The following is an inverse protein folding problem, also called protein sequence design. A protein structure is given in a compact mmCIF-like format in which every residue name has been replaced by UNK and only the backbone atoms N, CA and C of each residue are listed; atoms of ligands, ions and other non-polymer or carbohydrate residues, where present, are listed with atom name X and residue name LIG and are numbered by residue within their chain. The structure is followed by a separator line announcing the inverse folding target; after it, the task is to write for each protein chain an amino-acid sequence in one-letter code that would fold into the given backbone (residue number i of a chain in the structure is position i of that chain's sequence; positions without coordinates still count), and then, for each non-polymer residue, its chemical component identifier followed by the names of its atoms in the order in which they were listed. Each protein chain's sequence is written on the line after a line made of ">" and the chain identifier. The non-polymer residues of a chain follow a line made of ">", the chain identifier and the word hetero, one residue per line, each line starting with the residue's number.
data_IF_078376351775
#
_entry.id   IF_078376351775
#
_cell.length_a   1.000
_cell.length_b   1.000
_cell.length_c   1.000
_cell.angle_alpha   90.00
_cell.angle_beta   90.00
_cell.angle_gamma   90.00
#
_symmetry.space_group_name_H-M   'P 1'
#
loop_
_entity.id
_entity.type
_entity.pdbx_description
1 polymer ?
#
# COMPACT_ATOMS: atom_id res chain seq x y z
N UNK A 1 -16.86 53.59 1.16
CA UNK A 1 -16.01 52.71 0.47
C UNK A 1 -14.83 52.23 0.87
N UNK A 2 -14.37 50.98 0.64
CA UNK A 2 -15.54 50.02 0.36
C UNK A 2 -14.47 48.35 0.92
N UNK A 3 -14.74 47.63 2.22
CA UNK A 3 -15.81 46.76 1.84
C UNK A 3 -14.52 45.63 1.61
N UNK A 4 -14.41 44.62 2.67
CA UNK A 4 -13.70 43.55 2.87
C UNK A 4 -13.31 42.73 1.46
N UNK A 5 -12.43 41.96 1.61
CA UNK A 5 -12.18 40.53 2.21
C UNK A 5 -11.11 40.05 2.47
N UNK A 6 -11.46 39.30 4.41
CA UNK A 6 -10.53 38.51 4.91
C UNK A 6 -11.50 37.42 5.12
N UNK A 7 -11.79 36.17 4.18
CA UNK A 7 -12.09 35.02 3.80
C UNK A 7 -11.31 34.13 3.14
N UNK A 8 -10.89 33.47 3.84
CA UNK A 8 -10.55 31.82 3.19
C UNK A 8 -9.62 31.38 2.79
N UNK A 9 -8.09 31.62 3.32
CA UNK A 9 -7.26 30.41 2.81
C UNK A 9 -6.70 29.01 3.80
N UNK A 10 -7.77 28.88 4.67
CA UNK A 10 -7.98 27.95 5.33
C UNK A 10 -8.60 26.17 4.98
N UNK A 11 -8.91 26.73 3.42
CA UNK A 11 -9.51 25.90 2.80
C UNK A 11 -8.62 24.78 1.85
N UNK A 12 -7.72 24.80 1.41
CA UNK A 12 -7.04 24.32 0.16
C UNK A 12 -5.88 23.17 1.08
N UNK A 13 -5.46 23.38 1.79
CA UNK A 13 -4.10 21.82 2.50
C UNK A 13 -5.17 20.43 2.77
N UNK A 14 -6.51 21.33 3.66
CA UNK A 14 -7.03 19.98 3.85
C UNK A 14 -7.64 18.75 3.05
N UNK A 15 -8.12 19.33 1.78
CA UNK A 15 -8.10 18.42 0.33
C UNK A 15 -7.33 17.21 0.03
N UNK A 16 -5.84 17.29 0.24
CA UNK A 16 -5.02 16.24 -0.42
C UNK A 16 -5.10 15.41 0.21
N UNK A 17 -5.00 15.33 2.09
CA UNK A 17 -5.12 14.70 3.09
C UNK A 17 -5.78 14.16 3.29
N UNK A 18 -7.31 14.10 2.74
CA UNK A 18 -8.38 13.89 2.70
C UNK A 18 -8.27 12.93 1.95
N UNK A 19 -7.74 13.07 0.84
CA UNK A 19 -7.95 12.44 -0.61
C UNK A 19 -7.44 10.84 -0.38
N UNK A 20 -5.90 11.11 0.11
CA UNK A 20 -5.41 9.73 0.35
C UNK A 20 -5.76 8.51 1.97
N UNK A 21 -6.59 9.38 2.43
CA UNK A 21 -7.07 8.63 3.59
C UNK A 21 -8.31 8.30 3.19
N UNK A 22 -8.92 8.62 2.52
CA UNK A 22 -10.28 8.01 1.96
C UNK A 22 -9.95 7.11 0.56
N UNK A 23 -9.18 7.63 -0.26
CA UNK A 23 -8.61 6.56 -1.34
C UNK A 23 -8.35 4.81 -0.34
N UNK A 24 -7.41 5.57 0.42
CA UNK A 24 -6.84 3.88 0.89
C UNK A 24 -8.28 3.35 1.86
N UNK A 25 -9.14 3.81 2.50
CA UNK A 25 -10.52 3.34 3.19
C UNK A 25 -11.31 2.86 2.19
N UNK A 26 -11.36 3.10 0.99
CA UNK A 26 -11.74 2.49 -0.24
C UNK A 26 -11.24 1.18 -0.61
N UNK A 27 -10.31 0.95 -0.69
CA UNK A 27 -9.17 0.15 -1.02
C UNK A 27 -9.73 -1.04 0.06
N UNK A 28 -9.38 -0.93 1.50
CA UNK A 28 -10.07 -1.44 2.49
C UNK A 28 -11.89 -1.85 2.06
N UNK A 29 -12.56 -1.17 1.32
CA UNK A 29 -14.10 -1.63 1.42
C UNK A 29 -14.06 -2.04 0.90
N UNK A 30 -13.77 -2.65 -0.47
CA UNK A 30 -14.35 -3.48 -1.87
C UNK A 30 -14.40 -4.69 -1.52
N UNK A 31 -14.33 -5.16 -0.66
CA UNK A 31 -14.31 -6.64 -0.06
C UNK A 31 -16.00 -6.44 0.63
N UNK A 32 -16.65 -6.04 0.77
CA UNK A 32 -17.34 -5.16 1.92
C UNK A 32 -18.94 -5.35 1.19
N UNK A 33 -19.43 -5.46 0.68
CA UNK A 33 -21.15 -5.49 0.10
C UNK A 33 -21.77 -6.49 0.01
N UNK A 34 -22.12 -7.57 0.92
CA UNK A 34 -23.00 -8.42 1.61
C UNK A 34 -22.41 -8.89 2.80
N UNK A 35 -22.93 -8.30 3.99
CA UNK A 35 -23.16 -9.30 5.32
C UNK A 35 -24.76 -9.38 5.26
N UNK A 36 -24.85 -10.63 4.80
CA UNK A 36 -26.25 -11.45 5.40
C UNK A 36 -25.58 -12.26 6.58
N UNK A 37 -26.43 -11.78 8.02
CA UNK A 37 -26.53 -12.71 8.91
C UNK A 37 -25.73 -13.85 8.76
N UNK A 38 -24.65 -13.92 9.21
CA UNK A 38 -23.88 -15.67 9.45
C UNK A 38 -23.00 -15.13 10.12
N UNK A 39 -22.78 -16.52 10.90
CA UNK A 39 -21.56 -16.83 12.38
C UNK A 39 -19.96 -16.78 11.45
N UNK A 40 -19.70 -16.47 9.96
CA UNK A 40 -18.72 -16.56 9.61
C UNK A 40 -17.92 -15.44 9.88
N UNK A 41 -16.99 -16.01 9.23
CA UNK A 41 -15.75 -14.87 9.27
C UNK A 41 -16.10 -13.68 7.99
N UNK A 42 -15.77 -12.42 7.66
CA UNK A 42 -15.61 -11.83 6.98
C UNK A 42 -14.69 -11.73 6.15
N UNK A 43 -13.77 -12.55 6.33
CA UNK A 43 -12.57 -13.02 5.69
C UNK A 43 -11.80 -13.64 6.27
N UNK A 44 -10.73 -14.49 5.34
CA UNK A 44 -10.40 -15.68 5.84
C UNK A 44 -8.40 -15.56 5.47
N UNK A 45 -8.06 -14.32 4.73
CA UNK A 45 -6.38 -13.87 4.96
C UNK A 45 -6.87 -13.05 4.79
N UNK A 46 -5.63 -12.25 5.19
CA UNK A 46 -5.18 -10.73 4.57
C UNK A 46 -3.66 -10.56 4.39
N UNK A 47 -3.50 -10.01 2.77
CA UNK A 47 -2.39 -9.86 2.29
C UNK A 47 -2.12 -8.22 3.07
N UNK A 48 -0.72 -8.22 3.07
CA UNK A 48 0.13 -6.69 3.36
C UNK A 48 1.06 -6.39 2.79
N UNK A 49 1.35 -5.27 2.37
CA UNK A 49 2.83 -4.85 1.25
C UNK A 49 3.87 -4.31 1.99
N UNK A 50 3.99 -4.71 3.39
CA UNK A 50 5.38 -4.86 4.08
C UNK A 50 5.31 -6.40 4.96
N UNK A 51 6.35 -6.59 5.64
CA UNK A 51 6.78 -7.15 6.31
C UNK A 51 6.05 -7.15 7.73
N UNK A 52 6.34 -8.06 8.82
CA UNK A 52 5.04 -8.53 9.95
C UNK A 52 3.91 -7.90 10.09
N UNK A 53 3.06 -7.97 8.84
CA UNK A 53 1.63 -7.83 8.59
C UNK A 53 1.35 -6.05 9.23
N UNK A 54 2.30 -5.41 8.11
CA UNK A 54 2.13 -3.92 8.15
C UNK A 54 2.02 -3.34 6.97
N UNK A 55 1.75 -2.08 6.63
CA UNK A 55 1.37 -1.41 5.96
C UNK A 55 -0.56 -1.81 5.12
N UNK A 56 -0.21 -0.82 3.93
CA UNK A 56 -1.94 -1.49 3.41
C UNK A 56 -1.95 -3.21 3.75
N UNK A 57 -3.32 -3.53 3.65
CA UNK A 57 -3.73 -4.96 4.14
C UNK A 57 -4.77 -4.68 3.31
N UNK A 58 -5.31 -5.94 2.60
CA UNK A 58 -6.15 -6.48 1.65
C UNK A 58 -6.97 -7.67 2.10
N UNK A 59 -8.38 -7.25 2.95
CA UNK A 59 -8.83 -8.89 3.67
C UNK A 59 -9.29 -9.58 2.60
N UNK A 60 -8.71 -10.86 2.40
CA UNK A 60 -9.34 -11.83 1.43
C UNK A 60 -10.44 -12.72 1.87
N UNK A 61 -11.83 -12.20 1.19
CA UNK A 61 -12.81 -12.28 2.03
C UNK A 61 -13.43 -13.87 2.22
N UNK A 62 -13.12 -14.61 1.47
CA UNK A 62 -13.48 -16.23 1.51
C UNK A 62 -12.80 -17.17 0.74
N UNK A 63 -12.62 -18.63 0.87
CA UNK A 63 -12.10 -19.29 -0.59
C UNK A 63 -12.74 -19.33 -1.41
N UNK A 64 -11.72 -19.34 -2.64
CA UNK A 64 -12.12 -19.09 -3.99
C UNK A 64 -10.80 -18.70 -4.82
N UNK A 65 -10.31 -18.21 -6.29
CA UNK A 65 -9.43 -18.20 -7.23
C UNK A 65 -9.60 -16.21 -7.20
N UNK A 66 -8.17 -15.26 -6.96
CA UNK A 66 -8.26 -14.25 -6.67
C UNK A 66 -7.03 -13.68 -7.66
N UNK A 67 -7.34 -13.46 -9.11
CA UNK A 67 -6.41 -12.67 -9.89
C UNK A 67 -6.07 -11.03 -9.46
N UNK A 68 -4.95 -10.75 -9.38
CA UNK A 68 -4.39 -9.82 -8.12
C UNK A 68 -4.47 -8.48 -9.88
N UNK A 69 -4.89 -7.37 -9.31
CA UNK A 69 -5.32 -6.11 -10.18
C UNK A 69 -6.34 -6.59 -10.66
N UNK A 70 -7.11 -5.70 -11.53
CA UNK A 70 -8.35 -5.35 -11.97
C UNK A 70 -9.46 -5.52 -10.93
N UNK A 71 -10.23 -6.92 -11.26
CA UNK A 71 -11.67 -6.48 -10.56
C UNK A 71 -11.39 -7.03 -8.60
N UNK A 72 -10.57 -7.33 -8.51
CA UNK A 72 -10.13 -7.65 -7.24
C UNK A 72 -9.32 -6.71 -5.98
N UNK A 73 -8.37 -5.74 -6.90
CA UNK A 73 -8.09 -4.58 -6.63
C UNK A 73 -7.14 -4.17 -5.48
N UNK A 74 -6.67 -5.79 -5.43
CA UNK A 74 -5.02 -5.59 -4.75
C UNK A 74 -4.32 -5.56 -6.00
N UNK A 75 -2.85 -4.78 -5.57
CA UNK A 75 -1.93 -4.11 -6.70
C UNK A 75 -1.14 -5.68 -6.57
N UNK A 76 -1.19 -5.90 -8.49
CA UNK A 76 0.11 -6.80 -8.75
C UNK A 76 1.71 -6.86 -7.89
N UNK A 77 1.93 -7.82 -7.47
CA UNK A 77 3.68 -8.44 -7.22
C UNK A 77 3.74 -7.03 -6.11
N UNK A 78 2.81 -6.98 -4.93
CA UNK A 78 2.32 -6.19 -3.94
C UNK A 78 2.65 -6.97 -2.57
N UNK A 79 2.29 -7.93 -2.37
CA UNK A 79 2.37 -8.93 -1.14
C UNK A 79 3.15 -8.96 -0.51
N UNK A 80 3.78 -9.03 0.83
CA UNK A 80 5.20 -9.21 1.33
C UNK A 80 4.97 -10.35 2.45
N UNK A 81 3.77 -10.02 3.50
CA UNK A 81 2.99 -10.85 4.41
C UNK A 81 1.97 -11.19 4.43
N UNK A 82 1.83 -11.78 4.29
CA UNK A 82 0.35 -12.61 4.86
C UNK A 82 -0.44 -13.64 6.13
N UNK A 83 -1.56 -12.96 6.68
CA UNK A 83 -2.17 -13.70 7.91
C UNK A 83 -3.10 -14.71 7.11
N UNK A 84 -3.23 -16.10 7.69
CA UNK A 84 -3.90 -16.79 6.94
C UNK A 84 -4.90 -17.80 8.34
N UNK A 85 -5.64 -17.01 8.01
CA UNK A 85 -6.89 -18.00 9.27
C UNK A 85 -6.77 -19.53 9.56
N UNK A 86 -6.65 -19.94 10.23
CA UNK A 86 -6.17 -21.88 10.72
C UNK A 86 -7.59 -22.15 10.13
N UNK A 87 -7.18 -23.57 9.30
CA UNK A 87 -7.90 -24.26 8.84
C UNK A 87 -8.18 -23.65 7.44
N UNK A 88 -7.38 -22.92 7.05
CA UNK A 88 -7.53 -22.01 5.65
C UNK A 88 -5.98 -22.22 5.05
N UNK A 89 -5.56 -22.25 3.88
CA UNK A 89 -4.16 -22.59 2.97
C UNK A 89 -4.66 -21.40 1.50
N UNK A 90 -3.74 -20.35 1.59
CA UNK A 90 -3.04 -19.51 0.58
C UNK A 90 -1.76 -20.07 -0.41
N UNK A 91 -2.69 -20.26 -1.72
CA UNK A 91 -1.26 -20.90 -2.64
C UNK A 91 -1.20 -19.39 -3.51
N UNK A 92 -0.08 -18.82 -3.44
CA UNK A 92 0.14 -17.28 -4.01
C UNK A 92 1.05 -17.39 -5.69
N UNK A 93 0.97 -17.58 -7.01
CA UNK A 93 0.90 -17.91 -8.06
C UNK A 93 1.77 -16.66 -8.65
N UNK A 94 3.11 -16.88 -9.14
CA UNK A 94 3.63 -15.56 -9.81
C UNK A 94 3.43 -15.05 -10.96
N UNK A 95 2.22 -15.44 -11.41
CA UNK A 95 1.64 -15.08 -12.55
C UNK A 95 -0.11 -15.18 -12.76
N UNK A 96 -0.67 -14.18 -13.40
CA UNK A 96 -2.28 -14.25 -13.58
C UNK A 96 -2.91 -15.68 -14.03
N UNK A 97 -3.69 -16.36 -13.94
CA UNK A 97 -4.34 -17.29 -13.88
C UNK A 97 -3.83 -18.18 -13.36
N UNK A 98 -3.37 -18.41 -11.80
CA UNK A 98 -2.92 -19.49 -11.33
C UNK A 98 -1.70 -19.89 -11.67
N UNK A 99 -1.06 -19.40 -12.65
CA UNK A 99 0.40 -20.12 -13.59
C UNK A 99 1.44 -19.25 -13.03
N UNK A 100 2.58 -20.24 -13.42
CA UNK A 100 3.80 -20.08 -13.32
C UNK A 100 4.35 -20.58 -11.87
N UNK A 101 5.74 -19.93 -10.98
CA UNK A 101 6.14 -20.29 -9.69
C UNK A 101 4.65 -20.02 -8.84
N UNK A 102 4.65 -20.71 -8.00
CA UNK A 102 4.11 -20.88 -6.82
C UNK A 102 4.43 -21.33 -5.27
N UNK A 103 3.88 -21.04 -4.15
CA UNK A 103 4.13 -21.00 -2.96
C UNK A 103 2.81 -21.01 -1.87
N UNK A 104 3.00 -22.25 -1.25
CA UNK A 104 1.69 -22.53 -0.56
C UNK A 104 2.03 -22.00 0.96
N UNK A 105 1.18 -21.33 1.50
CA UNK A 105 0.89 -20.67 3.10
C UNK A 105 -0.03 -21.07 3.93
N UNK A 106 0.04 -21.59 5.15
CA UNK A 106 -0.91 -22.18 5.39
C UNK A 106 -0.82 -21.58 7.12
N UNK A 107 -0.44 -20.72 7.31
CA UNK A 107 -0.92 -19.78 8.73
C UNK A 107 -0.39 -18.20 8.20
N UNK A 108 -0.39 -18.00 9.51
CA UNK A 108 0.75 -16.17 9.33
C UNK A 108 2.01 -16.28 9.26
N UNK A 109 2.28 -15.85 8.10
CA UNK A 109 3.44 -15.36 7.09
C UNK A 109 4.11 -14.32 7.54
N UNK A 110 4.87 -13.84 8.17
CA UNK A 110 5.09 -12.29 8.69
C UNK A 110 5.95 -11.86 7.71
N UNK A 111 6.72 -12.61 6.71
CA UNK A 111 7.60 -12.15 5.45
C UNK A 111 7.75 -13.42 3.99
N UNK A 112 7.03 -13.02 3.03
CA UNK A 112 7.60 -14.05 2.18
C UNK A 112 8.90 -14.33 1.69
N UNK A 113 9.76 -13.33 2.06
CA UNK A 113 10.96 -13.55 2.05
C UNK A 113 11.64 -13.16 0.41
N UNK A 114 12.42 -14.58 -0.37
CA UNK A 114 12.13 -14.33 -1.83
C UNK A 114 11.13 -13.79 -2.57
N UNK A 115 9.85 -14.56 -2.47
CA UNK A 115 8.70 -14.39 -2.67
C UNK A 115 7.69 -13.08 -3.07
N UNK A 116 8.42 -12.68 -2.13
CA UNK A 116 7.65 -10.88 -1.39
C UNK A 116 7.73 -10.17 -3.15
N UNK A 117 6.87 -9.44 -3.08
CA UNK A 117 7.04 -9.00 -4.14
C UNK A 117 6.37 -9.03 -6.11
N UNK A 118 5.76 -10.80 -5.84
CA UNK A 118 6.32 -11.96 -6.88
C UNK A 118 4.30 -11.99 -7.41
N UNK A 119 3.27 -12.04 -6.64
CA UNK A 119 2.14 -12.72 -6.85
C UNK A 119 1.35 -11.61 -8.01
N UNK A 120 0.91 -12.58 -8.59
CA UNK A 120 -0.27 -11.82 -9.59
C UNK A 120 -1.39 -12.55 -9.76
N UNK A 121 -1.70 -13.95 -8.62
CA UNK A 121 -2.59 -14.49 -8.21
C UNK A 121 -2.83 -15.29 -7.06
N UNK A 122 -3.16 -15.84 -6.83
CA UNK A 122 -4.35 -16.44 -5.47
C UNK A 122 -4.90 -17.48 -5.34
N UNK A 123 -5.14 -18.88 -4.59
CA UNK A 123 -5.90 -19.19 -4.50
C UNK A 123 -6.25 -19.61 -2.81
N UNK A 124 -7.20 -19.30 -2.02
CA UNK A 124 -7.53 -19.75 -1.13
C UNK A 124 -8.44 -20.72 -0.80
N UNK A 125 -8.10 -21.87 -0.42
CA UNK A 125 -8.53 -23.30 -0.03
C UNK A 125 -8.87 -23.32 1.58
N UNK A 126 -10.05 -23.85 2.04
CA UNK A 126 -10.33 -24.32 3.49
C UNK A 126 -10.26 -25.87 3.47
N UNK A 127 -9.36 -26.22 4.35
CA UNK A 127 -8.94 -27.12 4.56
C UNK A 127 -9.69 -27.51 5.94
N UNK A 128 -9.77 -27.14 6.67
CA UNK A 128 -10.58 -27.60 8.01
C UNK A 128 -11.34 -26.87 8.36
N UNK A 129 -12.47 -27.32 9.41
CA UNK A 129 -13.35 -26.58 10.18
C UNK A 129 -12.12 -25.47 11.45
N UNK A 130 -11.78 -24.32 11.41
CA UNK A 130 -11.65 -23.47 12.21
C UNK A 130 -12.32 -23.76 13.81
N UNK A 131 -11.54 -23.49 14.32
CA UNK A 131 -11.92 -23.81 15.93
C UNK A 131 -12.33 -22.07 16.42
N UNK A 132 -13.55 -21.72 17.07
CA UNK A 132 -14.61 -20.92 17.15
C UNK A 132 -13.40 -19.75 18.17
N UNK A 133 -12.66 -20.55 18.93
CA UNK A 133 -11.55 -19.95 19.59
C UNK A 133 -10.30 -19.39 18.63
N UNK A 134 -9.58 -19.80 17.91
CA UNK A 134 -8.57 -19.60 16.90
C UNK A 134 -9.13 -18.78 16.06
N UNK A 135 -10.35 -18.61 15.61
CA UNK A 135 -10.68 -17.89 14.85
C UNK A 135 -11.02 -16.58 14.77
N UNK A 136 -11.70 -16.12 16.74
CA UNK A 136 -11.48 -14.98 17.47
C UNK A 136 -9.59 -14.47 17.52
N UNK A 137 -9.29 -15.35 18.00
CA UNK A 137 -7.68 -14.64 18.54
C UNK A 137 -7.32 -14.43 16.90
N UNK A 138 -7.12 -15.10 15.81
CA UNK A 138 -6.59 -14.72 14.46
C UNK A 138 -7.49 -12.98 14.11
N UNK A 139 -8.39 -12.97 13.86
CA UNK A 139 -9.59 -11.82 13.94
C UNK A 139 -8.66 -10.68 14.70
N UNK A 140 -8.54 -10.68 15.72
CA UNK A 140 -8.46 -9.79 16.81
C UNK A 140 -7.19 -9.28 16.34
N UNK A 141 -5.88 -10.12 16.39
CA UNK A 141 -4.73 -9.61 16.06
C UNK A 141 -4.96 -8.97 14.42
N UNK A 142 -5.29 -9.73 13.40
CA UNK A 142 -5.34 -8.85 12.27
C UNK A 142 -6.15 -7.60 11.75
N UNK A 143 -7.36 -7.66 13.49
CA UNK A 143 -7.95 -6.33 13.02
C UNK A 143 -7.47 -5.15 13.79
N UNK A 144 -6.70 -5.39 15.24
CA UNK A 144 -5.82 -4.75 15.76
C UNK A 144 -4.79 -3.94 15.24
N UNK A 145 -4.04 -5.01 14.23
CA UNK A 145 -3.27 -4.49 13.14
C UNK A 145 -4.53 -3.41 12.06
N UNK A 146 -4.16 -2.62 12.64
CA UNK A 146 -5.47 -1.04 11.91
C UNK A 146 -4.42 -1.23 10.60
N UNK A 147 -5.20 -1.23 9.48
CA UNK A 147 -4.86 -0.96 8.19
C UNK A 147 -4.05 -0.11 7.81
N UNK A 148 -4.02 1.02 8.99
CA UNK A 148 -3.27 2.40 8.98
C UNK A 148 -2.43 2.82 7.69
N UNK A 149 -2.31 3.14 6.57
CA UNK A 149 -1.28 3.21 6.20
C UNK A 149 -0.27 4.36 6.89
N UNK A 150 0.95 3.90 6.66
CA UNK A 150 1.64 5.03 7.53
C UNK A 150 2.14 4.86 9.10
N UNK A 151 3.11 3.89 9.04
CA UNK A 151 3.19 3.65 10.33
C UNK A 151 4.85 4.28 10.65
N UNK A 152 5.41 4.98 9.57
CA UNK A 152 6.58 5.32 9.95
C UNK A 152 6.22 6.72 10.33
N UNK A 153 7.17 7.19 10.90
CA UNK A 153 6.73 8.50 11.27
C UNK A 153 8.64 9.32 11.14
N UNK A 154 9.14 9.55 10.50
CA UNK A 154 10.63 9.85 10.14
C UNK A 154 11.15 10.77 11.22
N UNK A 155 10.23 11.86 11.95
CA UNK A 155 10.62 12.39 12.79
C UNK A 155 10.66 14.05 12.62
N UNK A 156 10.19 15.09 12.81
CA UNK A 156 9.59 16.19 12.73
C UNK A 156 10.88 17.18 11.94
N UNK A 157 12.12 16.96 12.99
CA UNK A 157 13.33 17.62 12.68
C UNK A 157 13.88 17.22 11.30
N UNK A 158 14.16 15.96 11.01
CA UNK A 158 14.95 15.14 10.33
C UNK A 158 14.17 15.76 8.77
N UNK A 159 12.92 15.48 8.65
CA UNK A 159 12.01 16.03 7.84
C UNK A 159 12.56 17.63 7.18
N UNK A 160 12.46 18.36 8.39
CA UNK A 160 12.40 19.85 8.02
C UNK A 160 13.88 19.81 7.35
N UNK A 161 14.54 19.32 8.17
CA UNK A 161 16.03 19.06 7.48
C UNK A 161 16.10 19.16 5.95
N UNK A 162 15.63 17.73 5.46
CA UNK A 162 15.57 17.67 4.24
C UNK A 162 14.41 17.88 3.35
N UNK A 163 13.55 18.88 4.03
CA UNK A 163 13.36 19.90 2.96
C UNK A 163 13.92 21.15 2.85
N UNK A 164 14.64 21.59 3.50
CA UNK A 164 15.48 22.82 3.11
C UNK A 164 16.39 22.01 1.89
N UNK A 165 16.99 20.81 1.99
CA UNK A 165 17.78 20.28 0.64
C UNK A 165 17.15 20.01 -0.49
N UNK A 166 16.05 19.45 -0.46
CA UNK A 166 15.16 18.56 -1.39
C UNK A 166 13.97 19.36 -2.09
N UNK A 167 13.83 20.55 -1.02
CA UNK A 167 12.12 21.20 -1.21
C UNK A 167 11.41 21.25 -2.13
N UNK A 168 12.48 21.71 -3.40
CA UNK A 168 12.39 21.59 -4.50
C UNK A 168 11.63 20.92 -5.52
N UNK A 169 12.93 19.27 -5.10
CA UNK A 169 12.10 18.24 -5.50
C UNK A 169 11.20 17.32 -5.41
N UNK A 170 11.40 17.70 -3.86
CA UNK A 170 9.80 16.97 -3.57
C UNK A 170 8.61 17.68 -4.11
N UNK A 171 8.36 19.17 -3.69
CA UNK A 171 7.20 19.69 -4.78
C UNK A 171 7.21 19.59 -6.10
N UNK A 172 8.19 18.98 -6.74
CA UNK A 172 7.81 18.65 -8.43
C UNK A 172 7.36 17.72 -7.98
N UNK A 173 7.51 16.44 -7.21
CA UNK A 173 7.66 14.98 -7.53
C UNK A 173 5.53 15.13 -6.56
N UNK A 174 5.38 16.41 -5.42
CA UNK A 174 4.12 16.13 -4.91
C UNK A 174 2.71 16.89 -5.99
N UNK A 175 3.65 17.01 -7.36
CA UNK A 175 2.31 17.93 -8.33
C UNK A 175 2.48 16.74 -9.21
N UNK A 176 3.57 15.78 -9.50
CA UNK A 176 3.72 14.86 -10.80
C UNK A 176 2.53 13.88 -10.30
N UNK A 177 1.84 13.78 -11.78
CA UNK A 177 0.72 12.79 -12.00
C UNK A 177 1.51 11.79 -12.22
N UNK A 178 0.69 10.67 -12.60
CA UNK A 178 0.20 9.36 -13.16
C UNK A 178 1.24 9.69 -14.76
N UNK A 179 1.03 11.08 -15.17
CA UNK A 179 1.39 11.06 -16.72
C UNK A 179 2.61 11.53 -16.73
N UNK A 180 3.30 12.63 -15.62
CA UNK A 180 4.77 12.41 -15.46
C UNK A 180 5.28 11.15 -15.19
N UNK A 181 4.97 9.81 -14.45
CA UNK A 181 5.16 8.83 -14.67
C UNK A 181 5.44 7.71 -15.82
N UNK A 182 4.27 7.82 -16.79
CA UNK A 182 4.38 6.89 -17.88
C UNK A 182 3.91 8.03 -19.11
N UNK A 183 3.61 8.73 -19.11
CA UNK A 183 3.15 9.69 -20.24
C UNK A 183 4.67 10.29 -20.92
N UNK A 184 5.77 10.26 -20.22
CA UNK A 184 6.91 11.41 -20.82
C UNK A 184 8.65 10.38 -20.44
N UNK A 185 8.27 9.41 -19.76
CA UNK A 185 9.25 8.70 -19.39
C UNK A 185 9.16 7.38 -19.60
N UNK A 186 11.25 6.92 -20.17
CA UNK A 186 11.55 5.47 -20.32
C UNK A 186 11.27 4.79 -19.12
N UNK A 187 11.53 3.55 -18.93
CA UNK A 187 12.12 2.59 -17.52
C UNK A 187 13.53 3.57 -17.06
N UNK A 188 13.93 3.69 -17.61
CA UNK A 188 15.33 3.96 -17.61
C UNK A 188 15.29 5.37 -16.31
N UNK A 189 14.37 6.65 -17.31
CA UNK A 189 13.93 7.29 -16.31
C UNK A 189 13.37 7.43 -15.18
N UNK A 190 12.64 6.27 -15.14
CA UNK A 190 11.49 5.71 -13.77
C UNK A 190 12.44 5.47 -12.91
N UNK A 191 13.46 4.69 -13.00
CA UNK A 191 14.49 4.09 -12.26
C UNK A 191 15.80 5.58 -11.40
N UNK A 192 15.93 6.18 -12.31
CA UNK A 192 16.23 7.83 -11.65
C UNK A 192 15.77 8.68 -10.97
N UNK A 193 14.22 8.62 -11.33
CA UNK A 193 13.15 8.97 -10.27
C UNK A 193 13.33 8.67 -8.97
N UNK A 194 12.90 7.41 -9.54
CA UNK A 194 13.04 6.08 -8.11
C UNK A 194 14.32 5.99 -7.31
N UNK A 195 15.65 6.72 -7.83
CA UNK A 195 16.37 6.88 -6.65
C UNK A 195 16.56 7.96 -5.79
N UNK A 196 16.00 9.29 -7.01
CA UNK A 196 15.86 10.62 -6.33
C UNK A 196 14.46 10.27 -5.31
N UNK A 197 13.75 9.58 -5.44
CA UNK A 197 12.78 9.27 -4.31
C UNK A 197 13.39 8.34 -3.26
N UNK A 198 14.20 7.61 -3.52
CA UNK A 198 14.52 6.73 -2.06
C UNK A 198 15.63 7.85 -1.70
N UNK A 199 16.73 8.15 -1.82
CA UNK A 199 17.39 9.36 -1.81
C UNK A 199 16.58 10.25 -0.66
N UNK A 200 15.73 11.06 -0.92
CA UNK A 200 15.10 11.93 -0.25
C UNK A 200 14.51 11.56 0.68
N UNK A 201 13.68 10.15 0.79
CA UNK A 201 13.77 9.03 1.93
C UNK A 201 14.09 9.05 3.34
N UNK A 202 15.48 8.26 2.25
CA UNK A 202 16.19 8.22 3.24
C UNK A 202 17.08 9.25 4.28
N UNK A 203 17.42 10.48 3.34
CA UNK A 203 17.94 11.39 3.99
C UNK A 203 16.90 12.01 5.02
N UNK A 204 14.76 11.80 5.19
CA UNK A 204 14.56 11.77 5.98
C UNK A 204 14.55 10.95 7.11
N UNK A 205 15.41 9.93 7.04
CA UNK A 205 16.13 9.00 8.24
C UNK A 205 14.50 7.93 8.17
N UNK A 206 13.50 7.54 6.86
CA UNK A 206 12.51 6.90 6.45
C UNK A 206 14.05 5.11 5.81
N UNK A 207 13.62 4.38 6.54
CA UNK A 207 14.29 3.10 6.30
C UNK A 207 13.90 2.30 5.08
N UNK A 208 14.65 2.67 3.57
CA UNK A 208 14.74 2.30 2.52
C UNK A 208 15.44 1.21 1.77
N UNK A 209 16.41 1.06 2.80
CA UNK A 209 17.75 -0.11 2.40
C UNK A 209 17.56 -0.97 1.55
N UNK A 210 16.23 -1.71 2.00
CA UNK A 210 15.76 -2.92 1.23
C UNK A 210 15.47 -2.76 -0.34
N UNK A 211 14.99 -1.13 -0.74
CA UNK A 211 14.72 -0.68 -2.08
C UNK A 211 16.03 -0.51 -2.94
N UNK A 212 16.12 -1.48 -4.22
CA UNK A 212 16.82 -1.03 -5.26
C UNK A 212 15.95 -0.20 -6.01
N UNK A 213 17.05 0.81 -7.13
CA UNK A 213 15.67 1.50 -7.56
C UNK A 213 14.73 1.06 -8.51
N UNK A 214 15.52 0.01 -9.40
CA UNK A 214 14.54 -0.61 -10.51
C UNK A 214 13.23 -1.26 -9.81
N UNK A 215 13.60 -2.01 -8.85
CA UNK A 215 12.72 -2.73 -7.64
C UNK A 215 11.68 -1.73 -7.14
N UNK A 216 11.82 -0.44 -6.55
CA UNK A 216 10.87 0.55 -6.20
C UNK A 216 10.16 1.27 -7.44
N UNK A 217 11.15 1.32 -8.68
CA UNK A 217 10.42 1.75 -10.35
C UNK A 217 9.33 0.77 -10.50
N UNK A 218 9.47 -0.65 -10.46
CA UNK A 218 8.55 -1.66 -10.55
C UNK A 218 7.27 -1.51 -9.64
N UNK A 219 7.64 -1.51 -8.61
CA UNK A 219 6.52 -0.88 -7.56
C UNK A 219 5.42 0.09 -8.19
N UNK A 220 6.13 1.07 -8.28
CA UNK A 220 5.57 2.26 -8.40
C UNK A 220 4.86 2.18 -9.37
N UNK A 221 5.27 1.43 -10.78
CA UNK A 221 4.12 0.75 -11.77
C UNK A 221 3.22 0.11 -11.64
N UNK A 222 3.29 -0.94 -11.12
CA UNK A 222 2.48 -1.84 -10.54
C UNK A 222 1.56 -1.39 -9.55
N UNK A 223 1.84 -0.42 -8.67
CA UNK A 223 0.35 0.62 -7.93
C UNK A 223 -0.46 1.64 -8.82
N UNK A 224 0.59 2.37 -9.56
CA UNK A 224 0.29 3.31 -11.01
C UNK A 224 -1.19 2.62 -11.64
N UNK A 225 -0.76 1.14 -11.98
CA UNK A 225 -1.60 0.39 -13.33
C UNK A 225 -2.77 -0.17 -12.12
N UNK A 226 -2.88 0.05 -10.83
CA UNK A 226 -3.95 -0.24 -9.86
C UNK A 226 -4.60 1.07 -9.77
N UNK A 227 -4.12 1.99 -9.61
CA UNK A 227 -4.79 3.51 -9.09
C UNK A 227 -3.63 4.65 -9.23
N UNK A 228 -4.25 5.64 -10.11
CA UNK A 228 -3.90 6.91 -10.76
C UNK A 228 -4.51 8.01 -10.24
N UNK A 229 -4.82 8.02 -8.91
CA UNK A 229 -5.37 9.27 -8.44
C UNK A 229 -4.40 9.76 -7.34
N UNK A 230 -3.45 9.26 -7.20
CA UNK A 230 -1.77 9.83 -6.37
C UNK A 230 -1.14 10.42 -7.30
N UNK A 231 -0.71 11.22 -6.90
CA UNK A 231 0.78 11.81 -7.20
C UNK A 231 1.56 10.88 -7.41
N UNK A 232 3.42 10.75 -7.57
CA UNK A 232 4.14 10.33 -7.74
C UNK A 232 4.75 10.43 -6.04
N UNK A 233 4.86 11.83 -5.81
CA UNK A 233 5.35 11.67 -3.89
C UNK A 233 4.08 10.99 -3.32
N UNK A 234 2.99 10.73 -3.08
CA UNK A 234 2.12 9.93 -3.11
C UNK A 234 1.40 8.24 -2.76
N UNK A 235 2.17 8.37 -3.55
CA UNK A 235 2.25 6.67 -4.58
C UNK A 235 3.58 6.08 -3.31
N UNK A 236 4.68 7.20 -3.71
CA UNK A 236 5.71 7.11 -2.80
C UNK A 236 5.95 6.66 -1.09
N UNK A 237 4.74 7.53 -0.64
CA UNK A 237 4.79 7.63 0.61
C UNK A 237 4.02 6.25 0.73
N UNK A 238 3.04 6.35 0.02
CA UNK A 238 2.04 4.30 0.22
C UNK A 238 2.70 3.12 -0.26
N UNK A 239 4.39 2.76 -0.96
CA UNK A 239 4.50 2.08 -0.99
C UNK A 239 6.12 2.11 0.60
N UNK A 240 6.37 3.09 0.76
CA UNK A 240 6.75 3.47 1.94
C UNK A 240 6.74 2.99 3.14
N UNK A 241 4.91 3.12 3.46
CA UNK A 241 4.42 3.35 4.44
C UNK A 241 4.97 4.38 5.21
N UNK A 242 5.01 5.47 4.96
CA UNK A 242 5.50 7.03 5.44
C UNK A 242 4.51 7.95 5.65
N UNK A 243 3.92 8.77 6.40
CA UNK A 243 3.09 9.68 6.56
C UNK A 243 3.31 10.83 5.60
N UNK A 244 2.52 10.69 4.22
CA UNK A 244 2.78 12.02 3.56
C UNK A 244 3.16 13.68 4.36
N UNK A 245 2.00 13.96 5.59
CA UNK A 245 1.52 15.64 5.89
C UNK A 245 2.90 15.99 6.47
N UNK A 246 3.97 15.21 6.95
CA UNK A 246 5.01 16.16 7.41
C UNK A 246 6.16 17.06 6.50
N UNK A 247 5.57 16.35 5.12
CA UNK A 247 7.10 17.00 4.28
C UNK A 247 5.72 17.96 3.26
N UNK A 248 4.98 18.20 3.73
CA UNK A 248 4.15 19.38 2.88
C UNK A 248 5.72 20.53 2.75
N UNK A 249 5.68 20.56 1.64
CA UNK A 249 6.53 22.20 1.36
C UNK A 249 5.17 23.16 0.98
N UNK A 250 5.57 24.29 1.75
CA UNK A 250 4.90 25.59 1.57
C UNK A 250 5.20 25.87 0.34
N UNK A 251 3.98 26.35 -0.30
CA UNK A 251 4.58 27.17 -1.48
C UNK A 251 4.79 28.77 -1.45
#
# INVERSE_FOLDING_TARGET
>A
MKNSIMRSVLGLALLLAVSLACFVRDAHSSGLARAINGTGMDYVAVAYTQPNFQGLAWKIPRAGNYDLGGSFELPNDSIVSIGVAPGYSVTLYQNEGFAGRRMTVQGDTPDLGKQSYWASSLKVQKKSMMGPRAAAEWRRFHNENKNEPFFADPGVARVAKSIEVHGKEIALFQRAEVDTWYGVTSDRQRVVMSDALLKIFSDCGVDVYRWEPDTFAQMMNNYFDWSSELSVWGMACLILNVDPEPFNVEE
#
